data_IF_196145783157
#
_entry.id   IF_196145783157
#
_cell.length_a   1.000
_cell.length_b   1.000
_cell.length_c   1.000
_cell.angle_alpha   90.00
_cell.angle_beta   90.00
_cell.angle_gamma   90.00
#
_symmetry.space_group_name_H-M   'P 1'
#
loop_
_entity.id
_entity.type
_entity.pdbx_description
1 polymer ?
#
# COMPACT_ATOMS: atom_id res chain seq x y z
N UNK A 1 -6.71 -13.03 13.00
CA UNK A 1 -7.83 -13.56 13.62
C UNK A 1 -9.10 -13.40 12.58
N UNK A 2 -9.68 -14.33 11.77
CA UNK A 2 -10.49 -14.46 10.97
C UNK A 2 -11.92 -13.62 11.59
N UNK A 3 -12.45 -12.66 10.98
CA UNK A 3 -13.46 -11.94 11.09
C UNK A 3 -13.87 -11.63 12.76
N UNK A 4 -12.84 -10.70 13.42
CA UNK A 4 -12.41 -10.26 14.70
C UNK A 4 -13.76 -9.64 14.91
N UNK A 5 -14.12 -8.88 13.72
CA UNK A 5 -15.59 -8.02 14.46
C UNK A 5 -16.65 -8.54 14.86
N UNK A 6 -16.53 -9.87 14.77
CA UNK A 6 -17.81 -10.50 15.67
C UNK A 6 -16.94 -11.40 16.66
N UNK A 7 -15.52 -11.26 17.30
CA UNK A 7 -15.42 -12.09 18.86
C UNK A 7 -15.52 -10.02 19.61
N UNK A 8 -16.07 -10.71 20.25
CA UNK A 8 -15.88 -9.82 21.64
C UNK A 8 -14.59 -8.79 22.07
N UNK A 9 -14.41 -7.79 21.96
CA UNK A 9 -12.78 -7.01 22.21
C UNK A 9 -12.62 -7.57 23.27
N UNK A 10 -13.02 -7.67 25.12
CA UNK A 10 -12.99 -8.21 25.93
C UNK A 10 -12.34 -9.59 25.79
N UNK A 11 -12.87 -10.79 25.06
CA UNK A 11 -11.73 -12.29 24.56
C UNK A 11 -10.80 -11.90 23.78
N UNK A 12 -10.92 -10.61 22.91
CA UNK A 12 -9.37 -10.49 22.56
C UNK A 12 -8.60 -9.89 23.56
N UNK A 13 -8.51 -9.19 24.44
CA UNK A 13 -7.71 -8.09 25.27
C UNK A 13 -7.53 -9.42 25.89
N UNK A 14 -8.18 -10.39 26.83
CA UNK A 14 -7.54 -11.37 27.71
C UNK A 14 -6.53 -12.35 26.74
N UNK A 15 -7.33 -12.77 25.49
CA UNK A 15 -5.73 -13.73 24.34
C UNK A 15 -4.72 -13.19 24.42
N UNK A 16 -5.02 -11.75 24.12
CA UNK A 16 -3.72 -10.74 23.98
C UNK A 16 -2.59 -11.17 25.56
N UNK A 17 -3.40 -10.42 26.78
CA UNK A 17 -2.37 -11.21 27.89
C UNK A 17 -2.12 -12.20 28.27
N UNK A 18 -3.15 -13.08 28.03
CA UNK A 18 -2.30 -14.49 28.26
C UNK A 18 -1.52 -14.63 27.74
N UNK A 19 -1.22 -14.77 26.01
CA UNK A 19 -0.21 -15.07 25.25
C UNK A 19 1.19 -15.02 25.23
N UNK A 20 0.74 -13.10 25.63
CA UNK A 20 2.42 -12.21 25.71
C UNK A 20 2.75 -12.63 27.44
N UNK A 21 1.92 -13.18 28.36
CA UNK A 21 2.53 -14.00 29.36
C UNK A 21 3.54 -15.20 29.29
N UNK A 22 3.50 -15.66 28.61
CA UNK A 22 4.38 -16.70 28.18
C UNK A 22 5.69 -16.45 27.97
N UNK A 23 6.49 -17.45 29.13
CA UNK A 23 8.07 -17.19 29.05
C UNK A 23 8.53 -18.39 28.60
N UNK A 24 9.79 -18.20 28.31
CA UNK A 24 11.09 -19.55 27.57
C UNK A 24 11.00 -20.13 28.74
N UNK A 25 11.45 -20.12 29.92
CA UNK A 25 11.52 -20.94 31.51
C UNK A 25 10.28 -21.98 31.68
N UNK A 26 9.22 -21.40 31.83
CA UNK A 26 7.86 -21.81 32.46
C UNK A 26 7.19 -22.66 30.97
N UNK A 27 7.18 -22.11 29.43
CA UNK A 27 6.20 -22.35 28.54
C UNK A 27 7.20 -23.02 27.09
N UNK A 28 8.56 -22.40 26.96
CA UNK A 28 9.56 -22.83 25.85
C UNK A 28 9.01 -22.19 24.92
N UNK A 29 8.50 -20.56 25.07
CA UNK A 29 8.34 -19.88 24.26
C UNK A 29 8.20 -18.49 24.35
N UNK A 30 8.83 -17.12 23.84
CA UNK A 30 8.62 -15.76 24.30
C UNK A 30 7.42 -15.23 23.83
N UNK A 31 6.42 -15.11 24.39
CA UNK A 31 4.86 -14.69 24.59
C UNK A 31 4.99 -13.41 24.49
N UNK A 32 6.04 -12.64 24.68
CA UNK A 32 6.31 -11.36 24.38
C UNK A 32 6.45 -10.77 22.87
N UNK A 33 6.82 -11.34 22.07
CA UNK A 33 6.80 -11.45 20.67
C UNK A 33 6.07 -12.10 19.89
N UNK A 34 5.05 -12.53 20.41
CA UNK A 34 3.81 -12.93 19.87
C UNK A 34 2.38 -11.67 19.42
N UNK A 35 2.27 -11.49 18.35
CA UNK A 35 1.86 -10.17 17.57
C UNK A 35 0.31 -10.64 17.00
N UNK A 36 -0.65 -10.04 17.09
CA UNK A 36 -1.92 -10.65 16.91
C UNK A 36 -2.62 -9.41 16.11
N UNK A 37 -3.21 -9.78 15.35
CA UNK A 37 -4.26 -8.91 14.21
C UNK A 37 -5.29 -9.74 13.96
N UNK A 38 -6.08 -8.99 13.08
CA UNK A 38 -7.53 -9.61 12.59
C UNK A 38 -8.24 -8.76 11.36
N UNK A 39 -9.24 -9.38 11.17
CA UNK A 39 -10.26 -8.63 10.50
C UNK A 39 -11.44 -7.99 11.19
N UNK A 40 -11.07 -6.37 11.35
CA UNK A 40 -11.84 -5.74 12.29
C UNK A 40 -13.56 -5.03 11.83
N UNK A 41 -14.06 -6.11 10.97
CA UNK A 41 -15.51 -5.64 9.88
C UNK A 41 -16.81 -5.49 11.10
N UNK A 42 -17.11 -4.60 10.72
CA UNK A 42 -18.28 -4.32 11.64
C UNK A 42 -19.36 -4.55 11.09
N UNK A 43 -19.91 -5.97 10.83
CA UNK A 43 -21.83 -5.97 9.59
C UNK A 43 -22.14 -6.37 10.80
N UNK A 44 -23.45 -7.19 10.17
CA UNK A 44 -24.72 -7.87 10.53
C UNK A 44 -25.13 -7.61 12.11
N UNK A 45 -25.51 -8.93 13.07
CA UNK A 45 -26.04 -9.04 14.15
C UNK A 45 -24.84 -8.22 15.13
N UNK A 46 -23.87 -8.24 15.18
CA UNK A 46 -22.53 -7.63 15.99
C UNK A 46 -22.51 -6.28 15.46
N UNK A 47 -22.96 -5.50 14.49
CA UNK A 47 -22.41 -4.05 14.01
C UNK A 47 -22.83 -2.88 15.13
N UNK A 48 -22.24 -1.93 15.04
CA UNK A 48 -22.56 -1.11 16.68
C UNK A 48 -22.90 -1.49 17.89
N UNK A 49 -21.93 -2.49 18.25
CA UNK A 49 -21.64 -2.99 19.54
C UNK A 49 -23.01 -3.53 19.97
N UNK A 50 -24.04 -4.28 19.34
CA UNK A 50 -25.55 -4.96 19.48
C UNK A 50 -25.35 -5.86 20.43
N UNK A 51 -23.96 -6.71 20.17
CA UNK A 51 -23.89 -7.47 20.96
C UNK A 51 -22.78 -7.59 22.15
N UNK A 52 -22.56 -6.57 22.42
CA UNK A 52 -21.49 -6.24 23.42
C UNK A 52 -20.11 -5.39 22.55
N UNK A 53 -19.35 -4.71 23.12
CA UNK A 53 -18.33 -4.23 22.53
C UNK A 53 -17.00 -5.10 21.88
N UNK A 54 -17.50 -5.02 20.53
CA UNK A 54 -17.25 -6.16 19.55
C UNK A 54 -15.52 -5.84 18.87
N UNK A 55 -14.87 -6.57 18.45
CA UNK A 55 -13.30 -6.64 18.08
C UNK A 55 -13.33 -5.81 16.37
N UNK A 56 -14.01 -4.56 16.25
CA UNK A 56 -14.59 -4.10 15.45
C UNK A 56 -13.35 -2.92 15.03
N UNK A 57 -12.65 -2.64 13.64
CA UNK A 57 -11.59 -1.63 13.47
C UNK A 57 -11.31 -0.21 14.72
N UNK A 58 -12.47 0.07 14.56
CA UNK A 58 -12.59 1.35 15.60
C UNK A 58 -12.84 1.12 17.26
N UNK A 59 -13.17 -0.56 17.90
CA UNK A 59 -13.24 -0.38 18.95
C UNK A 59 -11.41 -1.17 19.34
N UNK A 60 -11.40 -1.61 18.16
CA UNK A 60 -9.77 -2.20 18.88
C UNK A 60 -8.57 -0.84 18.50
N UNK A 61 -9.06 0.09 18.25
CA UNK A 61 -7.64 1.59 18.94
C UNK A 61 -7.71 1.77 19.27
N UNK A 62 -6.29 1.71 20.22
CA UNK A 62 -5.68 1.68 21.49
C UNK A 62 -5.04 0.02 22.39
N UNK A 63 -5.37 -0.82 21.42
CA UNK A 63 -5.54 -2.01 21.89
C UNK A 63 -4.26 -2.79 21.68
N UNK A 64 -3.22 -1.93 20.14
CA UNK A 64 -2.47 -3.16 20.19
C UNK A 64 -2.35 -4.47 19.37
N UNK A 65 -3.73 -4.57 18.67
CA UNK A 65 -3.83 -5.38 18.07
C UNK A 65 -4.34 -4.74 16.51
N UNK A 66 -3.35 -5.94 15.56
CA UNK A 66 -3.51 -4.92 14.32
C UNK A 66 -5.11 -5.13 13.43
N UNK A 67 -5.06 -4.43 12.98
CA UNK A 67 -6.37 -4.57 11.75
C UNK A 67 -5.81 -4.34 10.22
N UNK A 68 -6.64 -5.09 9.53
CA UNK A 68 -6.64 -4.56 8.01
C UNK A 68 -6.65 -3.41 7.98
N UNK A 69 -6.24 -2.44 6.48
CA UNK A 69 -6.61 -1.55 6.11
C UNK A 69 -7.55 -1.56 4.88
N UNK A 70 -8.33 -2.10 4.79
CA UNK A 70 -9.49 -1.54 3.72
C UNK A 70 -9.15 -0.31 2.67
N UNK A 71 -9.15 0.99 3.66
CA UNK A 71 -8.68 2.35 2.77
C UNK A 71 -7.90 2.09 1.78
N UNK A 72 -6.54 1.88 2.66
CA UNK A 72 -5.33 2.01 1.74
C UNK A 72 -5.78 1.21 0.88
N UNK A 73 -6.21 -0.03 0.80
CA UNK A 73 -6.09 -0.57 -0.49
C UNK A 73 -7.03 -0.49 -1.87
N UNK A 74 -8.52 -0.22 -0.93
CA UNK A 74 -9.39 0.23 -1.76
C UNK A 74 -9.00 1.62 -2.49
N UNK A 75 -7.96 2.34 -2.27
CA UNK A 75 -7.57 3.91 -2.37
C UNK A 75 -6.66 3.20 -4.01
N UNK A 76 -5.63 2.48 -3.22
CA UNK A 76 -4.54 1.75 -4.37
C UNK A 76 -5.10 1.42 -5.76
N UNK A 77 -6.42 0.37 -5.21
CA UNK A 77 -6.70 -0.67 -6.51
C UNK A 77 -8.10 0.38 -7.13
N UNK A 78 -8.99 1.04 -6.64
CA UNK A 78 -9.76 1.42 -7.39
C UNK A 78 -11.37 0.78 -6.79
N UNK A 79 -11.74 1.25 -5.97
CA UNK A 79 -13.47 1.29 -6.18
C UNK A 79 -13.62 0.47 -5.09
N UNK A 80 -14.46 -0.85 -4.60
CA UNK A 80 -14.40 -1.58 -3.41
C UNK A 80 -14.49 -3.15 -4.16
N UNK A 81 -14.40 -4.16 -3.56
CA UNK A 81 -14.41 -6.06 -3.58
C UNK A 81 -15.94 -5.88 -4.10
N UNK A 82 -16.98 -5.08 -3.71
CA UNK A 82 -18.28 -5.12 -4.25
C UNK A 82 -18.88 -4.61 -4.80
N UNK A 83 -17.87 -3.35 -5.35
CA UNK A 83 -18.25 -2.36 -6.45
C UNK A 83 -18.73 -3.05 -8.16
N UNK A 84 -18.67 -2.03 -8.85
CA UNK A 84 -18.26 -2.10 -10.41
C UNK A 84 -16.63 -2.45 -10.19
N UNK A 85 -16.32 -3.57 -10.69
CA UNK A 85 -14.77 -3.81 -11.00
C UNK A 85 -13.91 -3.24 -11.77
N UNK A 86 -14.68 -2.36 -13.29
CA UNK A 86 -13.49 -1.52 -13.96
C UNK A 86 -13.85 0.06 -12.63
N UNK A 87 -13.84 0.31 -11.97
CA UNK A 87 -13.28 1.66 -10.75
C UNK A 87 -12.18 1.31 -10.45
N UNK A 88 -11.74 2.65 -11.22
CA UNK A 88 -10.20 2.60 -11.02
C UNK A 88 -10.16 3.20 -9.58
N UNK A 89 -8.65 3.83 -8.86
CA UNK A 89 -7.84 4.01 -8.53
C UNK A 89 -6.86 5.04 -8.29
N UNK A 90 -6.11 5.26 -7.81
CA UNK A 90 -4.72 5.56 -7.52
C UNK A 90 -3.69 5.13 -8.35
N UNK A 91 -3.60 3.85 -8.14
CA UNK A 91 -2.29 3.28 -9.09
C UNK A 91 -2.91 2.59 -10.12
N UNK A 92 -4.36 2.15 -10.80
CA UNK A 92 -5.03 1.56 -11.78
C UNK A 92 -5.67 2.66 -12.47
N UNK A 93 -4.81 4.01 -13.29
CA UNK A 93 -5.25 4.89 -13.65
C UNK A 93 -6.43 6.13 -13.58
N UNK A 94 -7.05 5.99 -12.44
CA UNK A 94 -8.35 6.87 -12.65
C UNK A 94 -7.43 8.23 -12.62
N UNK A 95 -8.54 9.34 -13.42
CA UNK A 95 -8.11 10.19 -14.07
C UNK A 95 -6.58 10.39 -15.01
N UNK A 96 -5.77 9.91 -14.93
CA UNK A 96 -4.68 9.90 -15.21
C UNK A 96 -5.15 9.12 -16.61
N UNK A 97 -5.19 7.92 -17.14
CA UNK A 97 -5.60 7.04 -17.72
C UNK A 97 -6.44 6.41 -18.05
N UNK A 98 -7.92 6.86 -18.50
CA UNK A 98 -9.08 6.25 -18.20
C UNK A 98 -8.96 4.78 -19.14
N UNK A 99 -9.68 4.22 -18.04
CA UNK A 99 -9.88 2.79 -19.00
C UNK A 99 -11.54 2.57 -20.02
N UNK A 100 -11.94 3.43 -20.10
CA UNK A 100 -13.20 3.57 -20.93
C UNK A 100 -14.76 3.34 -20.19
N UNK A 101 -14.55 2.91 -19.06
CA UNK A 101 -15.43 3.23 -17.75
C UNK A 101 -16.18 4.04 -17.23
N UNK A 102 -16.95 4.95 -17.87
CA UNK A 102 -17.27 5.98 -16.97
C UNK A 102 -17.45 6.55 -15.58
N UNK A 103 -16.79 7.24 -15.47
CA UNK A 103 -16.64 7.57 -13.62
C UNK A 103 -16.76 9.02 -13.63
N UNK A 104 -17.41 9.92 -13.62
CA UNK A 104 -17.54 11.08 -14.02
C UNK A 104 -17.06 11.70 -14.92
N UNK A 105 -16.92 12.66 -15.05
CA UNK A 105 -16.24 14.12 -15.49
C UNK A 105 -14.87 14.05 -15.06
N UNK A 106 -13.90 15.06 -16.32
CA UNK A 106 -12.17 14.88 -15.76
C UNK A 106 -12.27 15.60 -14.46
N UNK A 107 -13.34 16.97 -13.84
CA UNK A 107 -13.17 17.40 -12.75
C UNK A 107 -12.97 16.76 -11.61
N UNK A 108 -14.21 15.97 -12.07
CA UNK A 108 -14.89 14.62 -10.51
C UNK A 108 -13.73 13.15 -10.34
N UNK A 109 -12.89 13.15 -11.68
CA UNK A 109 -12.26 11.88 -11.65
C UNK A 109 -11.21 12.47 -11.00
N UNK A 110 -10.41 13.69 -10.91
CA UNK A 110 -9.16 14.42 -10.59
C UNK A 110 -9.35 14.74 -9.24
N UNK A 111 -10.52 15.20 -9.27
CA UNK A 111 -10.91 15.08 -7.05
C UNK A 111 -10.93 14.10 -6.92
N UNK A 112 -11.80 12.78 -7.21
CA UNK A 112 -11.51 11.46 -6.59
C UNK A 112 -10.11 10.96 -6.30
N UNK A 113 -9.40 10.89 -7.81
CA UNK A 113 -8.04 10.45 -7.30
C UNK A 113 -6.97 11.57 -6.53
N UNK A 114 -7.04 12.47 -6.24
CA UNK A 114 -6.79 13.60 -5.24
C UNK A 114 -7.11 13.45 -3.65
N UNK A 115 -8.70 12.58 -3.53
CA UNK A 115 -9.12 12.00 -2.28
C UNK A 115 -8.58 11.06 -2.08
N UNK A 116 -7.81 10.11 -3.32
CA UNK A 116 -7.74 8.51 -2.75
C UNK A 116 -6.07 8.85 -2.42
N UNK A 117 -5.40 10.16 -2.88
CA UNK A 117 -4.20 10.36 -2.62
C UNK A 117 -4.03 10.58 -1.22
N UNK A 118 -5.08 11.95 -0.75
CA UNK A 118 -5.17 11.80 0.31
C UNK A 118 -5.11 10.15 1.93
N UNK A 119 -6.00 9.86 1.58
CA UNK A 119 -6.35 8.11 1.94
C UNK A 119 -5.31 7.64 1.64
N UNK A 120 -4.62 7.40 0.75
CA UNK A 120 -3.29 6.43 0.86
C UNK A 120 -2.60 7.37 1.80
N UNK A 121 -1.83 8.61 1.83
CA UNK A 121 -1.27 9.35 2.65
C UNK A 121 -1.45 9.12 3.89
N UNK A 122 -2.54 8.99 4.18
CA UNK A 122 -2.39 8.76 5.87
C UNK A 122 -2.52 7.37 6.29
N UNK A 123 -2.90 6.32 5.27
CA UNK A 123 -2.45 5.14 5.58
C UNK A 123 -0.80 4.53 5.55
N UNK A 124 -0.10 5.24 4.88
CA UNK A 124 1.51 5.62 4.59
C UNK A 124 1.66 6.31 6.25
N UNK A 125 1.20 6.93 6.57
CA UNK A 125 1.63 7.47 7.87
C UNK A 125 0.92 6.57 8.83
N UNK A 126 1.04 4.86 8.63
CA UNK A 126 0.68 4.34 9.57
C UNK A 126 -1.33 4.51 10.28
N UNK A 127 -2.29 5.07 9.29
CA UNK A 127 -3.06 5.16 9.44
C UNK A 127 -3.62 5.78 10.90
N UNK A 128 -3.22 6.85 11.23
CA UNK A 128 -3.25 6.91 12.65
C UNK A 128 -4.71 8.61 12.71
N UNK A 129 -4.94 7.90 13.80
CA UNK A 129 -6.13 8.95 14.08
C UNK A 129 -6.24 10.65 14.11
N UNK A 130 -4.81 10.56 14.81
CA UNK A 130 -4.08 11.86 15.41
C UNK A 130 -3.31 12.32 14.12
N UNK A 131 -3.05 11.60 13.02
CA UNK A 131 -1.99 12.41 11.98
C UNK A 131 -2.41 13.31 11.17
N UNK A 132 -2.00 14.77 10.99
CA UNK A 132 -2.52 15.86 10.13
C UNK A 132 -1.82 15.79 9.02
N UNK A 133 -2.41 15.75 8.24
CA UNK A 133 -2.10 15.63 6.60
C UNK A 133 -3.00 17.00 5.93
N UNK A 134 -2.19 17.84 5.11
CA UNK A 134 -2.69 18.97 4.43
C UNK A 134 -3.96 17.93 3.09
N UNK A 135 -4.36 18.21 3.09
CA UNK A 135 -5.64 17.22 2.56
C UNK A 135 -5.67 18.27 0.62
N UNK A 136 -6.21 17.21 -0.17
CA UNK A 136 -6.19 17.92 -1.66
C UNK A 136 -7.37 19.28 -1.34
N UNK A 137 -7.73 19.80 -1.01
CA UNK A 137 -8.80 21.15 -0.93
C UNK A 137 -7.49 22.53 0.06
N UNK A 138 -6.07 21.44 0.53
CA UNK A 138 -5.78 22.66 1.43
C UNK A 138 -5.74 22.81 2.84
N UNK A 139 -6.69 21.95 2.87
CA UNK A 139 -7.39 22.47 4.31
C UNK A 139 -6.59 21.54 5.12
N UNK A 140 -6.09 21.62 6.58
CA UNK A 140 -5.54 20.68 7.48
C UNK A 140 -6.29 19.67 7.77
N UNK A 141 -5.97 18.14 7.97
CA UNK A 141 -6.91 17.69 8.76
C UNK A 141 -6.42 16.04 9.67
N UNK A 142 -6.83 16.09 10.50
CA UNK A 142 -6.46 14.41 11.70
C UNK A 142 -6.92 13.33 10.03
N UNK A 143 -6.26 12.43 10.22
CA UNK A 143 -6.51 11.36 9.58
C UNK A 143 -8.04 10.79 10.14
N UNK A 144 -8.94 10.78 11.52
CA UNK A 144 -9.59 10.70 11.53
C UNK A 144 -10.52 11.51 11.16
N UNK A 145 -10.41 13.00 10.26
CA UNK A 145 -11.27 13.64 10.03
C UNK A 145 -11.40 14.03 8.26
N UNK A 146 -10.33 12.86 7.81
CA UNK A 146 -10.49 12.46 6.34
C UNK A 146 -11.57 11.26 6.45
N UNK A 147 -12.59 11.42 5.47
CA UNK A 147 -13.74 10.16 5.73
C UNK A 147 -13.21 9.50 4.23
N UNK A 148 -14.06 8.06 4.43
CA UNK A 148 -14.02 7.07 3.42
C UNK A 148 -15.18 7.83 2.68
N UNK A 149 -15.61 7.50 1.37
CA UNK A 149 -17.15 7.52 0.73
C UNK A 149 -18.19 7.30 0.96
N UNK A 150 -18.39 6.34 1.87
CA UNK A 150 -19.23 6.16 2.64
C UNK A 150 -18.97 6.54 4.15
N UNK A 151 -18.49 7.42 4.84
CA UNK A 151 -18.30 8.22 5.27
C UNK A 151 -17.84 8.11 7.22
N UNK A 152 -16.87 6.95 6.73
CA UNK A 152 -16.15 6.29 8.12
C UNK A 152 -14.83 7.23 8.21
N UNK A 153 -14.39 7.28 9.32
CA UNK A 153 -12.84 7.59 9.33
C UNK A 153 -12.12 6.93 8.41
N UNK A 154 -10.85 7.88 8.00
CA UNK A 154 -9.88 6.92 7.14
C UNK A 154 -8.70 6.57 8.58
N UNK A 155 -8.16 7.20 9.15
CA UNK A 155 -7.29 7.39 9.88
C UNK A 155 -8.03 6.72 11.34
N UNK A 156 -7.53 5.44 11.86
CA UNK A 156 -8.41 5.21 13.13
C UNK A 156 -7.79 4.52 14.34
N UNK A 157 -6.22 4.57 13.84
CA UNK A 157 -5.32 3.59 14.76
C UNK A 157 -4.67 4.72 16.09
N UNK A 158 -4.72 4.17 16.82
CA UNK A 158 -4.00 5.06 17.95
C UNK A 158 -2.04 4.64 18.21
N UNK A 159 -1.52 3.47 17.50
CA UNK A 159 -0.16 3.25 16.87
C UNK A 159 0.20 2.73 15.76
N UNK A 160 0.90 2.85 15.00
CA UNK A 160 1.47 2.35 13.75
C UNK A 160 1.79 0.51 13.86
N UNK A 161 1.86 -0.16 14.92
CA UNK A 161 1.61 -1.79 15.02
C UNK A 161 0.21 -2.20 15.36
N UNK A 162 -0.80 -0.80 15.24
CA UNK A 162 -2.43 -1.27 15.05
C UNK A 162 -2.93 -1.52 13.57
N UNK A 163 -2.02 -1.35 12.51
CA UNK A 163 -2.38 -1.06 11.23
C UNK A 163 -1.86 -2.61 10.58
N UNK A 164 -2.23 -3.17 9.74
CA UNK A 164 -1.83 -3.94 8.94
C UNK A 164 -2.33 -3.25 7.02
N UNK A 165 -1.49 -3.04 6.47
CA UNK A 165 -1.53 -2.09 5.12
C UNK A 165 -0.84 -3.47 4.51
N UNK A 166 -2.65 -3.43 2.75
CA UNK A 166 -2.64 -4.49 2.23
C UNK A 166 -2.82 -4.30 0.97
N UNK A 167 -2.77 -4.23 -0.28
CA UNK A 167 -3.42 -4.21 -1.61
C UNK A 167 -3.92 -5.75 -1.99
N UNK A 168 -3.47 -6.50 -1.53
CA UNK A 168 -3.99 -7.81 -2.04
C UNK A 168 -3.73 -9.00 -0.72
N UNK A 169 -4.49 -9.97 -0.80
CA UNK A 169 -5.21 -11.08 -0.08
C UNK A 169 -5.03 -12.26 -0.56
N UNK A 170 -6.05 -13.05 0.39
CA UNK A 170 -6.31 -14.44 -0.43
C UNK A 170 -7.92 -14.26 -1.08
N UNK A 171 -8.23 -13.15 -0.15
CA UNK A 171 -10.14 -13.08 -0.84
C UNK A 171 -9.69 -11.96 -1.92
N UNK A 172 -10.22 -11.97 -2.69
CA UNK A 172 -10.40 -10.97 -4.01
C UNK A 172 -9.77 -11.51 -4.91
N UNK A 173 -9.78 -10.48 -5.92
CA UNK A 173 -8.72 -10.74 -6.90
C UNK A 173 -6.87 -10.76 -6.76
N UNK A 174 -6.02 -11.15 -7.17
CA UNK A 174 -4.95 -11.06 -6.80
C UNK A 174 -4.37 -9.54 -7.38
N UNK A 175 -3.62 -9.59 -7.15
CA UNK A 175 -2.84 -7.23 -7.24
C UNK A 175 -2.27 -7.65 -8.98
N UNK A 176 -2.11 -8.76 -9.74
CA UNK A 176 -2.11 -8.96 -10.81
C UNK A 176 -3.23 -8.65 -11.97
N UNK A 177 -4.08 -9.26 -10.90
CA UNK A 177 -5.68 -9.62 -11.98
C UNK A 177 -6.24 -8.28 -11.48
N UNK A 178 -6.44 -7.74 -9.90
CA UNK A 178 -6.81 -6.48 -10.38
C UNK A 178 -6.21 -5.33 -11.07
N UNK A 179 -4.86 -5.16 -11.38
CA UNK A 179 -4.37 -4.18 -11.91
C UNK A 179 -4.79 -4.96 -13.73
N UNK A 180 -4.84 -5.64 -13.67
CA UNK A 180 -5.13 -6.29 -15.21
C UNK A 180 -6.61 -6.18 -15.47
N UNK A 181 -7.51 -6.36 -14.65
CA UNK A 181 -8.96 -5.86 -14.97
C UNK A 181 -9.18 -4.21 -14.84
N UNK A 182 -8.97 -3.47 -14.30
CA UNK A 182 -9.00 -2.10 -14.02
C UNK A 182 -8.03 -1.09 -14.90
N UNK A 183 -6.91 -1.57 -15.16
CA UNK A 183 -5.87 -0.60 -16.16
C UNK A 183 -6.15 -0.46 -17.74
N UNK A 184 -6.34 0.32 -18.24
CA UNK A 184 -6.66 0.13 -19.75
C UNK A 184 -6.21 -1.05 -20.74
N UNK A 185 -7.19 -1.24 -21.52
CA UNK A 185 -6.85 -2.56 -21.59
C UNK A 185 -5.85 -2.91 -23.04
N UNK A 186 -5.24 -1.58 -23.71
CA UNK A 186 -3.78 -1.06 -24.42
C UNK A 186 -2.82 -1.14 -23.92
N UNK A 187 -2.26 -1.07 -22.56
CA UNK A 187 -1.11 -1.02 -21.85
C UNK A 187 -0.34 -2.76 -21.82
N UNK A 188 0.66 -2.76 -22.02
CA UNK A 188 1.87 -3.44 -21.96
C UNK A 188 1.40 -4.61 -20.38
N UNK A 189 2.01 -5.65 -21.08
CA UNK A 189 2.08 -6.56 -19.67
C UNK A 189 3.70 -5.59 -18.59
N UNK A 190 4.70 -5.16 -19.64
CA UNK A 190 6.13 -4.98 -18.65
C UNK A 190 5.15 -3.12 -17.98
N UNK A 191 4.09 -2.48 -18.35
CA UNK A 191 3.51 -1.50 -17.79
C UNK A 191 2.82 -2.03 -16.51
N UNK A 192 2.31 -2.89 -16.55
CA UNK A 192 1.20 -3.77 -15.90
C UNK A 192 2.28 -4.28 -14.17
N UNK A 193 3.78 -4.74 -14.74
CA UNK A 193 4.54 -5.16 -13.83
C UNK A 193 4.93 -4.26 -13.35
N UNK A 194 5.23 -2.76 -13.57
CA UNK A 194 6.13 -1.65 -12.74
C UNK A 194 4.37 -1.16 -11.79
N UNK A 195 3.26 -1.65 -12.66
CA UNK A 195 1.81 -0.81 -11.42
C UNK A 195 1.41 -1.69 -10.66
N UNK A 196 2.00 -3.02 -10.64
CA UNK A 196 2.32 -4.27 -9.71
C UNK A 196 3.15 -4.07 -8.80
N UNK A 197 4.53 -3.69 -9.16
CA UNK A 197 5.66 -3.00 -7.96
C UNK A 197 5.44 -2.03 -7.65
N UNK A 198 4.95 -0.73 -8.19
CA UNK A 198 4.02 0.38 -7.36
C UNK A 198 3.25 -0.21 -6.18
N UNK A 199 2.62 -0.81 -6.24
CA UNK A 199 1.61 -1.23 -4.88
C UNK A 199 2.07 -2.09 -3.88
N UNK A 200 2.91 -2.74 -4.25
CA UNK A 200 3.71 -3.43 -3.35
C UNK A 200 4.94 -3.16 -2.63
N UNK A 201 5.58 -1.99 -3.91
CA UNK A 201 6.33 -0.84 -2.48
C UNK A 201 5.89 0.00 -2.01
N UNK A 202 4.58 0.36 -2.14
CA UNK A 202 3.60 1.61 -1.19
C UNK A 202 3.13 0.82 0.28
N UNK A 203 3.02 -0.60 -0.14
CA UNK A 203 2.98 -1.58 1.20
C UNK A 203 4.43 -1.49 1.93
N UNK A 204 5.16 -2.19 0.78
CA UNK A 204 6.85 -1.88 1.48
C UNK A 204 7.41 -0.91 2.34
N UNK A 205 7.10 0.03 1.95
CA UNK A 205 7.87 1.66 2.85
C UNK A 205 6.94 2.37 3.36
N UNK A 206 5.23 1.78 3.56
CA UNK A 206 4.80 2.41 4.20
C UNK A 206 5.58 2.39 6.10
N UNK A 207 4.76 3.46 7.36
CA UNK A 207 4.67 3.25 8.50
C UNK A 207 3.64 2.25 8.71
N UNK A 208 3.72 1.45 9.51
CA UNK A 208 2.76 0.21 10.56
C UNK A 208 3.68 -0.51 9.91
N UNK A 209 2.55 -2.02 9.26
CA UNK A 209 2.74 -3.47 9.29
C UNK A 209 2.58 -3.64 8.08
N UNK A 210 3.68 -3.91 7.17
CA UNK A 210 2.93 -4.10 5.47
C UNK A 210 2.46 -5.85 5.66
N UNK A 211 1.31 -6.55 4.71
CA UNK A 211 1.14 -7.29 4.77
C UNK A 211 1.25 -7.90 2.71
N UNK A 212 1.86 -9.17 2.83
CA UNK A 212 1.84 -9.02 1.41
C UNK A 212 1.04 -10.77 0.86
N UNK A 213 0.41 -10.53 -0.09
CA UNK A 213 0.04 -11.67 -0.65
C UNK A 213 1.20 -12.71 -0.96
N UNK A 214 1.26 -13.97 -1.39
CA UNK A 214 2.01 -15.20 -1.55
C UNK A 214 1.73 -15.12 -3.40
N UNK A 215 2.84 -14.29 -3.74
CA UNK A 215 2.25 -14.30 -5.27
C UNK A 215 2.56 -12.76 -5.92
N UNK A 216 2.60 -11.62 -4.92
CA UNK A 216 2.65 -10.45 -5.23
C UNK A 216 3.88 -9.91 -6.03
N UNK A 217 4.87 -10.90 -5.20
CA UNK A 217 6.55 -10.35 -5.99
C UNK A 217 6.59 -11.26 -7.13
N UNK A 218 5.67 -12.16 -7.76
CA UNK A 218 5.83 -13.02 -9.02
C UNK A 218 4.78 -13.02 -10.05
N UNK A 219 3.93 -11.97 -9.49
CA UNK A 219 2.76 -11.62 -10.88
C UNK A 219 1.64 -12.58 -10.89
N UNK A 220 1.24 -13.15 -9.68
CA UNK A 220 0.12 -14.27 -9.16
C UNK A 220 -1.28 -13.83 -9.76
N UNK A 221 -1.91 -14.50 -10.93
CA UNK A 221 -2.82 -14.71 -11.01
C UNK A 221 -3.74 -15.75 -10.17
N UNK A 222 -4.85 -16.05 -10.72
CA UNK A 222 -5.95 -16.67 -10.27
C UNK A 222 -6.42 -16.82 -11.64
N UNK A 223 -6.53 -16.36 -12.93
CA UNK A 223 -7.60 -16.48 -13.90
C UNK A 223 -8.60 -15.57 -13.52
N UNK A 224 -8.05 -13.95 -12.33
CA UNK A 224 -9.49 -13.42 -12.48
C UNK A 224 -10.59 -13.70 -11.36
N UNK A 225 -9.84 -14.88 -10.55
CA UNK A 225 -11.12 -15.42 -9.64
C UNK A 225 -11.14 -14.20 -8.70
N UNK A 226 -12.34 -14.12 -8.17
CA UNK A 226 -12.18 -13.60 -7.00
C UNK A 226 -12.79 -13.99 -5.67
N UNK A 227 -12.84 -15.13 -5.72
CA UNK A 227 -13.39 -16.06 -4.61
C UNK A 227 -12.76 -17.12 -4.77
N UNK A 228 -11.54 -17.79 -4.99
CA UNK A 228 -10.82 -18.83 -5.13
C UNK A 228 -11.14 -19.53 -3.88
N UNK A 229 -11.47 -19.92 -2.78
CA UNK A 229 -11.20 -20.64 -1.69
C UNK A 229 -11.67 -22.12 -2.15
N UNK A 230 -13.02 -22.94 -3.24
CA UNK A 230 -12.54 -23.86 -3.33
C UNK A 230 -12.43 -24.22 -4.77
N UNK A 231 -11.52 -23.14 -5.73
CA UNK A 231 -11.25 -23.48 -6.74
C UNK A 231 -10.33 -24.72 -7.75
N UNK A 232 -9.88 -25.38 -6.30
CA UNK A 232 -9.19 -26.25 -6.29
C UNK A 232 -7.15 -25.71 -7.13
N UNK A 233 -6.41 -26.69 -7.05
CA UNK A 233 -4.86 -26.09 -7.52
C UNK A 233 -5.24 -25.80 -8.58
N UNK A 234 -5.86 -25.61 -9.58
CA UNK A 234 -5.58 -25.18 -11.23
C UNK A 234 -5.58 -24.04 -10.62
N UNK A 235 -6.81 -22.99 -10.18
CA UNK A 235 -6.79 -21.42 -10.11
C UNK A 235 -6.06 -20.76 -9.18
N UNK A 236 -5.28 -21.40 -8.30
CA UNK A 236 -4.45 -21.42 -7.34
C UNK A 236 -3.27 -21.39 -7.55
N UNK A 237 -2.92 -22.11 -8.04
CA UNK A 237 -1.75 -22.80 -8.52
C UNK A 237 -0.12 -21.30 -8.06
N UNK A 238 0.65 -21.46 -7.44
CA UNK A 238 1.67 -21.10 -7.30
C UNK A 238 2.72 -22.11 -7.88
N UNK A 239 3.35 -20.77 -9.09
CA UNK A 239 5.09 -21.40 -9.54
C UNK A 239 5.85 -21.14 -9.70
N UNK A 240 6.87 -21.76 -8.13
CA UNK A 240 8.58 -21.70 -8.23
C UNK A 240 9.22 -21.88 -9.29
N UNK A 241 8.63 -22.80 -10.48
CA UNK A 241 9.55 -22.85 -11.50
C UNK A 241 10.14 -21.05 -12.51
N UNK A 242 8.58 -19.84 -12.12
CA UNK A 242 8.51 -18.98 -12.54
C UNK A 242 8.17 -19.11 -14.32
N UNK A 243 7.85 -19.88 -14.66
CA UNK A 243 7.78 -19.78 -15.99
C UNK A 243 6.45 -19.48 -16.60
N UNK A 244 4.97 -19.79 -15.25
CA UNK A 244 3.87 -18.91 -15.38
C UNK A 244 3.73 -18.08 -14.03
N UNK A 245 2.53 -17.48 -14.47
CA UNK A 245 2.22 -16.76 -13.21
C UNK A 245 0.97 -17.21 -12.74
N UNK A 246 -0.13 -18.57 -14.22
CA UNK A 246 -0.93 -18.83 -14.10
C UNK A 246 -2.17 -17.88 -14.60
N UNK A 247 -1.82 -16.69 -15.45
CA UNK A 247 -2.96 -16.09 -16.01
C UNK A 247 -3.24 -16.66 -17.12
N UNK A 248 -4.79 -16.70 -17.76
CA UNK A 248 -5.31 -17.17 -19.08
C UNK A 248 -5.33 -18.42 -18.67
N UNK A 249 -5.49 -19.33 -17.89
CA UNK A 249 -5.74 -20.74 -17.70
C UNK A 249 -7.61 -20.98 -17.42
N UNK A 250 -8.60 -20.40 -18.24
CA UNK A 250 -9.67 -20.50 -18.02
C UNK A 250 -10.54 -19.51 -17.39
N UNK A 251 -11.52 -18.78 -18.14
CA UNK A 251 -12.95 -18.30 -17.27
C UNK A 251 -12.79 -19.33 -15.68
N UNK A 252 -12.47 -18.22 -14.64
CA UNK A 252 -12.73 -18.77 -13.45
C UNK A 252 -14.41 -19.08 -12.60
N UNK A 253 -14.35 -20.57 -11.81
CA UNK A 253 -15.72 -20.75 -11.63
C UNK A 253 -16.71 -19.96 -11.83
N UNK A 254 -18.39 -19.86 -12.27
CA UNK A 254 -19.22 -19.50 -12.27
C UNK A 254 -20.07 -19.31 -11.13
N UNK A 255 -19.72 -20.23 -10.22
CA UNK A 255 -20.42 -19.57 -8.58
C UNK A 255 -20.04 -18.02 -8.00
N UNK A 256 -19.33 -17.53 -8.63
CA UNK A 256 -18.55 -16.16 -8.02
C UNK A 256 -18.11 -15.64 -9.13
N UNK A 257 -18.06 -16.25 -10.62
CA UNK A 257 -17.48 -14.86 -11.21
C UNK A 257 -18.12 -15.00 -12.41
N UNK A 258 -19.19 -15.51 -12.58
CA UNK A 258 -20.13 -15.34 -14.30
C UNK A 258 -20.61 -14.11 -14.63
N UNK A 259 -20.90 -13.12 -13.80
CA UNK A 259 -21.36 -12.05 -14.16
C UNK A 259 -20.06 -11.05 -14.65
N UNK A 260 -18.86 -11.56 -13.70
CA UNK A 260 -17.99 -10.76 -14.52
C UNK A 260 -17.25 -11.45 -16.10
N UNK A 261 -17.56 -12.34 -16.16
CA UNK A 261 -17.13 -13.69 -17.27
C UNK A 261 -16.97 -12.71 -18.49
N UNK A 262 -17.91 -11.59 -18.84
CA UNK A 262 -17.77 -10.88 -20.31
C UNK A 262 -16.94 -9.70 -19.93
N UNK A 263 -16.19 -9.56 -18.93
CA UNK A 263 -14.70 -8.06 -18.88
C UNK A 263 -13.66 -9.21 -18.75
N UNK A 264 -13.88 -10.65 -18.50
CA UNK A 264 -12.59 -11.36 -17.76
C UNK A 264 -11.94 -12.02 -19.36
N UNK A 265 -12.97 -12.54 -20.46
CA UNK A 265 -12.64 -13.53 -21.35
C UNK A 265 -11.70 -12.15 -22.30
N UNK A 266 -11.67 -11.09 -22.90
CA UNK A 266 -11.18 -10.45 -23.77
C UNK A 266 -10.25 -10.24 -23.19
N UNK A 267 -9.42 -10.28 -21.54
CA UNK A 267 -8.44 -10.04 -21.76
C UNK A 267 -7.66 -11.29 -21.21
N UNK A 268 -8.17 -12.40 -20.73
CA UNK A 268 -7.37 -13.81 -20.84
C UNK A 268 -7.46 -14.18 -21.96
N UNK A 269 -8.03 -13.59 -23.14
CA UNK A 269 -7.56 -14.03 -24.48
C UNK A 269 -6.36 -13.73 -25.27
N UNK A 270 -6.62 -12.45 -24.72
CA UNK A 270 -5.51 -11.24 -25.20
C UNK A 270 -3.83 -11.60 -24.43
N UNK A 271 -3.03 -12.32 -25.60
CA UNK A 271 -1.50 -12.52 -25.68
C UNK A 271 -1.45 -10.96 -24.77
N UNK A 272 -1.22 -10.54 -24.99
CA UNK A 272 -0.36 -8.75 -24.37
C UNK A 272 -0.69 -9.37 -22.83
N UNK A 273 -1.17 -9.75 -22.36
CA UNK A 273 -1.23 -9.34 -21.16
C UNK A 273 -0.50 -10.33 -20.11
N UNK A 274 -0.37 -11.76 -20.91
CA UNK A 274 0.34 -12.76 -20.29
C UNK A 274 1.76 -12.51 -19.59
N UNK A 275 2.15 -12.35 -19.01
CA UNK A 275 3.83 -11.92 -18.36
C UNK A 275 4.48 -13.72 -18.85
N UNK A 276 5.87 -13.36 -19.16
CA UNK A 276 6.71 -14.36 -19.67
C UNK A 276 7.33 -14.40 -18.56
N UNK A 277 8.17 -15.29 -18.14
CA UNK A 277 9.39 -15.67 -17.03
C UNK A 277 10.46 -14.59 -16.62
N UNK A 278 10.59 -13.50 -17.89
CA UNK A 278 11.28 -12.13 -17.69
C UNK A 278 10.92 -10.90 -16.69
N UNK A 279 9.58 -11.00 -16.78
CA UNK A 279 8.48 -10.40 -16.27
C UNK A 279 8.86 -10.60 -14.49
N UNK A 280 8.33 -12.20 -14.72
CA UNK A 280 8.27 -12.70 -13.60
C UNK A 280 9.27 -12.43 -12.20
N UNK A 281 10.72 -12.49 -12.63
CA UNK A 281 11.69 -12.45 -12.34
C UNK A 281 12.48 -11.20 -12.13
N UNK A 282 11.83 -10.39 -13.10
CA UNK A 282 12.42 -8.93 -12.71
C UNK A 282 11.27 -8.48 -11.64
N UNK A 283 9.71 -8.41 -11.30
CA UNK A 283 8.77 -8.44 -10.24
C UNK A 283 9.41 -8.99 -9.19
N UNK A 284 10.16 -10.41 -8.82
CA UNK A 284 10.75 -10.68 -7.67
C UNK A 284 11.66 -10.14 -7.30
N UNK A 285 13.05 -9.65 -8.45
CA UNK A 285 13.83 -8.90 -7.88
C UNK A 285 13.99 -7.28 -7.32
N UNK A 286 12.73 -6.73 -8.42
CA UNK A 286 12.07 -5.57 -7.76
C UNK A 286 12.06 -5.39 -6.34
N UNK A 287 10.74 -6.43 -5.88
CA UNK A 287 10.39 -6.63 -4.59
C UNK A 287 11.22 -6.78 -3.53
N UNK A 288 12.30 -7.72 -3.99
CA UNK A 288 13.18 -8.62 -3.02
C UNK A 288 14.18 -6.83 -2.32
N UNK A 289 14.46 -6.02 -3.70
CA UNK A 289 15.09 -4.46 -3.32
C UNK A 289 14.17 -3.97 -2.52
N UNK A 290 12.68 -3.05 -3.01
CA UNK A 290 12.03 -2.70 -1.70
C UNK A 290 12.33 -3.29 -0.65
N UNK A 291 12.14 -4.09 0.08
CA UNK A 291 12.10 -4.85 1.15
C UNK A 291 13.78 -5.15 1.82
N UNK A 292 15.08 -4.99 0.79
CA UNK A 292 15.75 -4.66 1.10
C UNK A 292 16.28 -3.07 1.98
N UNK A 293 15.27 -1.94 0.78
CA UNK A 293 15.06 -1.06 1.36
C UNK A 293 14.57 -0.28 2.55
N UNK A 294 13.06 -0.92 3.13
CA UNK A 294 12.47 -0.89 4.35
C UNK A 294 13.23 -1.41 5.34
N UNK A 295 14.46 -2.55 5.52
CA UNK A 295 14.99 -3.24 6.39
C UNK A 295 16.59 -2.50 6.53
N UNK A 296 16.98 -1.41 5.19
CA UNK A 296 18.16 -0.33 5.50
C UNK A 296 18.18 0.49 6.48
N UNK A 297 17.41 1.06 6.85
CA UNK A 297 16.66 1.90 7.70
C UNK A 297 15.38 1.65 8.87
N UNK A 298 16.05 2.34 9.97
CA UNK A 298 14.54 2.65 11.26
C UNK A 298 13.74 3.41 10.75
N UNK A 299 13.98 4.46 9.92
CA UNK A 299 12.89 5.64 9.68
C UNK A 299 11.64 4.79 8.60
N UNK A 300 11.62 4.16 7.98
CA UNK A 300 10.62 2.90 7.65
C UNK A 300 9.51 2.10 8.34
N UNK A 301 10.04 2.50 9.97
CA UNK A 301 9.22 1.40 10.74
C UNK A 301 9.15 2.24 12.29
N UNK A 302 9.05 3.45 11.92
CA UNK A 302 8.86 4.01 13.40
C UNK A 302 7.90 3.55 14.17
N UNK A 303 7.86 3.21 15.89
CA UNK A 303 7.32 2.38 16.82
C UNK A 303 5.93 2.79 17.39
N UNK A 304 5.94 4.43 17.17
CA UNK A 304 5.13 5.02 17.46
C UNK A 304 4.44 6.59 16.71
N UNK A 305 3.28 6.52 17.41
CA UNK A 305 2.33 7.50 16.64
C UNK A 305 3.13 8.65 17.02
N UNK A 306 4.11 9.33 17.53
CA UNK A 306 4.57 10.20 18.30
C UNK A 306 5.61 10.61 17.27
N UNK A 307 6.44 9.57 17.02
CA UNK A 307 7.46 9.64 16.19
C UNK A 307 6.63 10.03 14.68
N UNK A 308 6.16 9.37 13.97
CA UNK A 308 5.49 9.64 12.69
C UNK A 308 4.97 10.85 12.54
N UNK A 309 4.10 11.27 13.62
CA UNK A 309 4.20 13.36 13.66
C UNK A 309 4.77 13.86 13.76
N UNK A 310 6.01 13.29 14.33
CA UNK A 310 7.49 14.25 14.41
C UNK A 310 8.00 14.22 13.12
N UNK A 311 8.33 13.12 12.12
CA UNK A 311 9.24 12.55 11.34
C UNK A 311 8.82 12.47 10.00
N UNK A 312 7.41 12.32 9.93
CA UNK A 312 6.66 12.03 8.54
C UNK A 312 6.38 12.76 8.24
N UNK A 313 6.75 13.52 6.67
CA UNK A 313 6.21 14.68 5.97
C UNK A 313 5.53 14.45 4.59
N UNK A 314 4.30 14.94 4.07
CA UNK A 314 4.14 14.78 2.73
C UNK A 314 4.16 16.33 2.07
N UNK A 315 4.98 16.05 0.76
CA UNK A 315 5.37 16.99 0.39
C UNK A 315 4.81 17.47 -1.49
N UNK A 316 3.54 16.65 -1.95
CA UNK A 316 2.80 17.08 -2.85
C UNK A 316 1.39 17.06 -2.51
N UNK A 317 0.98 18.24 -1.99
CA UNK A 317 -0.62 18.39 -1.16
C UNK A 317 -0.59 19.46 -1.39
N UNK A 318 -2.28 19.30 -1.38
CA UNK A 318 -3.52 20.80 -1.81
C UNK A 318 -3.88 21.07 -2.80
N UNK A 319 -4.49 21.89 -3.52
CA UNK A 319 -5.37 22.11 -4.86
C UNK A 319 -4.41 22.09 -5.61
N UNK A 320 -3.21 22.44 -5.88
CA UNK A 320 -2.05 22.36 -6.75
C UNK A 320 -1.69 21.22 -6.51
N UNK A 321 -1.25 20.53 -5.95
CA UNK A 321 -0.76 19.38 -6.08
C UNK A 321 -0.62 18.52 -7.53
N UNK A 322 0.60 17.60 -7.87
CA UNK A 322 0.98 17.10 -9.01
C UNK A 322 -0.19 16.08 -9.39
N UNK A 323 -1.10 15.66 -9.88
CA UNK A 323 -2.03 14.18 -9.63
C UNK A 323 -0.92 13.09 -10.03
N UNK A 324 -1.10 11.77 -9.33
CA UNK A 324 -0.61 10.74 -9.59
C UNK A 324 1.04 10.42 -8.96
N UNK A 325 1.71 11.61 -8.16
CA UNK A 325 2.08 11.97 -7.72
C UNK A 325 2.47 11.42 -5.87
N UNK A 326 3.10 10.91 -5.33
CA UNK A 326 3.45 11.06 -3.39
C UNK A 326 4.21 11.55 -3.10
N UNK A 327 4.91 12.46 -2.51
CA UNK A 327 6.32 12.66 -2.30
C UNK A 327 6.49 12.45 -0.64
N UNK A 328 6.73 11.16 0.32
CA UNK A 328 7.30 11.20 1.36
C UNK A 328 8.41 11.27 2.35
N UNK A 329 8.66 12.68 3.03
CA UNK A 329 9.64 12.69 3.75
C UNK A 329 9.87 12.02 5.26
N UNK A 330 11.36 11.28 5.46
CA UNK A 330 11.23 10.99 6.82
C UNK A 330 12.12 11.27 7.46
N UNK A 331 12.49 12.45 8.71
CA UNK A 331 13.09 13.04 9.03
C UNK A 331 14.13 12.44 10.55
N UNK A 332 15.27 12.04 10.24
CA UNK A 332 15.81 12.09 11.49
C UNK A 332 16.92 12.80 12.41
N UNK A 333 17.49 13.08 13.15
CA UNK A 333 18.00 13.81 13.88
C UNK A 333 19.69 14.16 12.92
N UNK A 334 19.33 15.48 13.03
CA UNK A 334 20.84 16.60 11.66
C UNK A 334 21.26 16.98 12.46
N UNK A 335 21.09 18.13 13.54
CA UNK A 335 21.78 19.42 14.10
C UNK A 335 22.72 18.50 15.61
N UNK A 336 23.13 19.49 16.08
CA UNK A 336 24.40 19.61 16.71
C UNK A 336 23.45 19.21 18.24
N UNK A 337 22.32 19.63 18.27
CA UNK A 337 21.47 19.98 19.23
C UNK A 337 19.91 19.52 18.68
N UNK A 338 19.84 18.26 18.12
CA UNK A 338 18.84 17.92 17.50
C UNK A 338 17.21 17.86 18.69
N UNK A 339 16.30 17.89 18.41
CA UNK A 339 15.04 17.91 19.28
C UNK A 339 14.21 16.48 19.31
N UNK A 340 14.92 15.99 18.66
CA UNK A 340 14.75 14.26 17.93
C UNK A 340 15.79 13.48 18.60
N UNK A 341 15.74 12.29 18.68
CA UNK A 341 16.63 11.34 19.03
C UNK A 341 17.39 10.61 17.94
N UNK A 342 18.32 10.39 17.47
CA UNK A 342 18.96 9.77 16.07
C UNK A 342 18.25 8.26 16.08
N UNK A 343 17.87 7.91 15.02
CA UNK A 343 17.17 6.47 14.92
C UNK A 343 18.07 5.98 13.99
N UNK A 344 18.69 6.35 13.09
CA UNK A 344 19.24 5.94 11.85
C UNK A 344 20.60 5.82 12.13
N UNK A 345 21.91 5.05 11.63
CA UNK A 345 23.38 6.13 11.78
C UNK A 345 23.96 6.21 10.67
N UNK A 346 23.05 5.74 9.20
CA UNK A 346 23.38 5.66 7.91
C UNK A 346 22.89 6.97 7.73
N UNK A 347 21.82 7.00 7.67
CA UNK A 347 21.27 8.41 7.18
C UNK A 347 20.28 9.33 8.09
N UNK A 348 20.37 10.47 7.10
CA UNK A 348 19.90 11.31 7.93
C UNK A 348 18.52 12.13 7.78
N UNK A 349 17.91 11.56 6.61
CA UNK A 349 17.00 11.63 6.31
C UNK A 349 16.39 10.91 4.95
N UNK A 350 15.26 10.55 4.47
CA UNK A 350 14.64 10.05 3.84
C UNK A 350 13.69 10.32 3.29
N UNK A 351 13.81 10.53 1.08
CA UNK A 351 12.70 10.87 0.87
C UNK A 351 12.19 9.85 -0.44
N UNK A 352 10.89 9.52 -0.57
CA UNK A 352 10.31 8.24 -1.47
C UNK A 352 9.18 9.11 -2.29
N UNK A 353 9.57 8.68 -3.57
CA UNK A 353 8.61 9.41 -4.60
C UNK A 353 8.05 7.92 -5.21
N UNK A 354 6.71 7.86 -5.08
CA UNK A 354 5.65 7.26 -6.20
C UNK A 354 5.01 8.08 -6.99
N UNK A 355 5.63 7.90 -8.27
CA UNK A 355 4.99 8.57 -9.36
C UNK A 355 4.19 7.18 -9.94
N UNK A 356 2.91 7.28 -10.09
CA UNK A 356 2.02 6.41 -10.95
C UNK A 356 1.80 7.03 -11.98
N UNK A 357 2.30 8.09 -12.40
CA UNK A 357 1.96 8.58 -13.91
C UNK A 357 2.97 7.77 -15.35
N UNK A 358 2.05 7.77 -16.31
CA UNK A 358 2.77 7.29 -17.58
C UNK A 358 4.16 8.06 -17.77
N UNK A 359 4.56 9.18 -17.46
CA UNK A 359 5.42 10.10 -18.03
C UNK A 359 6.86 10.04 -16.93
N UNK A 360 7.52 11.21 -16.66
CA UNK A 360 8.37 11.36 -15.90
C UNK A 360 7.59 12.51 -15.40
N UNK A 361 8.24 13.15 -14.06
CA UNK A 361 7.99 14.12 -12.80
C UNK A 361 9.12 15.04 -12.79
N UNK A 362 9.01 16.44 -12.14
CA UNK A 362 9.76 16.70 -11.85
C UNK A 362 9.20 17.59 -10.58
N UNK A 363 9.62 17.21 -9.39
CA UNK A 363 8.54 17.77 -8.18
C UNK A 363 9.80 18.76 -7.23
N UNK A 364 9.75 19.64 -7.43
CA UNK A 364 10.28 21.13 -6.87
C UNK A 364 9.77 21.19 -5.11
N UNK A 365 11.06 20.75 -4.12
CA UNK A 365 10.64 20.81 -2.64
C UNK A 365 11.88 21.67 -2.16
N UNK A 366 11.56 23.53 -2.37
CA UNK A 366 12.35 24.21 -1.93
C UNK A 366 12.86 23.89 -0.31
N UNK A 367 12.30 23.10 0.63
CA UNK A 367 12.47 22.98 1.81
C UNK A 367 13.36 21.70 1.72
N UNK A 368 13.50 21.37 1.05
CA UNK A 368 14.88 20.34 1.09
C UNK A 368 15.76 20.38 0.10
N UNK A 369 16.26 21.60 -0.76
CA UNK A 369 17.27 21.92 -1.13
C UNK A 369 18.07 21.89 -0.32
N UNK A 370 19.47 22.29 -1.24
CA UNK A 370 20.78 22.38 -0.61
C UNK A 370 21.21 21.03 0.41
N UNK A 371 20.28 19.83 0.76
CA UNK A 371 20.65 18.86 1.69
C UNK A 371 21.57 17.72 0.66
N UNK A 372 21.93 17.11 0.83
CA UNK A 372 23.02 16.04 0.06
C UNK A 372 21.92 14.82 -0.19
N UNK A 373 20.85 14.92 -0.90
CA UNK A 373 19.78 13.16 -1.33
C UNK A 373 20.86 12.86 -2.51
N UNK A 374 21.08 11.17 -1.97
CA UNK A 374 21.29 10.50 -3.27
C UNK A 374 20.64 9.48 -3.57
N UNK A 375 20.11 8.66 -4.82
CA UNK A 375 19.44 7.72 -5.09
C UNK A 375 19.92 6.61 -3.92
N UNK A 376 19.16 5.87 -3.37
CA UNK A 376 19.23 4.66 -2.49
C UNK A 376 20.05 3.78 -2.99
N UNK A 377 21.36 3.13 -2.39
CA UNK A 377 22.23 2.53 -3.01
C UNK A 377 21.73 1.37 -3.49
N UNK A 378 20.61 0.97 -2.52
CA UNK A 378 19.60 -0.47 -3.76
C UNK A 378 19.63 -0.52 -5.24
N UNK A 379 18.62 1.01 -5.15
CA UNK A 379 18.53 1.62 -6.28
C UNK A 379 19.37 1.70 -7.44
N UNK A 380 20.42 2.65 -7.11
CA UNK A 380 21.44 2.60 -7.86
C UNK A 380 21.91 1.19 -8.44
N UNK A 381 22.05 0.29 -8.08
CA UNK A 381 23.00 -0.83 -7.94
C UNK A 381 21.32 -2.04 -9.16
N UNK A 382 20.20 -1.71 -9.22
CA UNK A 382 19.03 -2.42 -9.68
C UNK A 382 19.13 -2.88 -10.72
N UNK A 383 18.44 -4.07 -10.92
CA UNK A 383 18.18 -4.63 -12.66
C UNK A 383 17.54 -3.75 -13.44
N UNK A 384 16.66 -2.78 -12.47
CA UNK A 384 15.63 -1.83 -13.83
C UNK A 384 17.07 -0.46 -13.72
N UNK A 385 16.93 -0.39 -15.11
CA UNK A 385 17.85 0.89 -15.54
C UNK A 385 16.93 1.74 -15.30
N UNK A 386 15.51 1.98 -15.22
CA UNK A 386 14.66 3.07 -15.51
C UNK A 386 14.63 3.63 -13.91
N UNK A 387 14.96 3.10 -12.75
CA UNK A 387 14.79 3.80 -11.61
C UNK A 387 15.99 4.23 -11.37
N UNK A 388 17.23 4.05 -12.04
CA UNK A 388 18.49 4.43 -11.97
C UNK A 388 18.89 5.86 -12.62
N UNK A 389 17.68 6.06 -13.36
CA UNK A 389 17.65 7.65 -14.15
C UNK A 389 17.17 8.80 -13.17
N UNK A 390 16.91 8.29 -11.66
CA UNK A 390 16.04 8.95 -10.82
C UNK A 390 17.28 10.15 -10.47
N UNK A 391 16.48 11.47 -10.27
CA UNK A 391 17.67 12.36 -10.03
C UNK A 391 17.48 13.57 -9.17
N UNK A 392 18.40 14.19 -8.07
CA UNK A 392 18.44 15.31 -7.03
C UNK A 392 19.01 16.17 -7.76
N UNK A 393 18.05 17.10 -7.69
CA UNK A 393 19.39 18.64 -8.08
C UNK A 393 19.03 19.67 -6.58
N UNK A 394 20.23 19.75 -5.76
CA UNK A 394 20.14 20.21 -4.43
C UNK A 394 20.12 22.01 -4.69
N UNK A 395 20.37 22.54 -5.61
CA UNK A 395 20.41 23.96 -6.13
C UNK A 395 18.46 24.51 -6.17
N UNK A 396 17.51 23.44 -6.48
CA UNK A 396 16.30 23.59 -6.37
C UNK A 396 15.74 22.33 -5.37
N UNK A 397 16.05 21.73 -4.86
CA UNK A 397 15.23 20.71 -4.42
C UNK A 397 14.07 19.95 -5.47
N UNK A 398 15.17 19.90 -6.22
CA UNK A 398 14.21 18.92 -7.27
C UNK A 398 14.45 17.45 -7.47
N UNK A 399 13.83 16.84 -7.64
CA UNK A 399 13.38 15.37 -7.55
C UNK A 399 12.93 14.78 -9.05
N UNK A 400 13.83 14.54 -9.56
CA UNK A 400 13.14 13.87 -11.23
C UNK A 400 13.07 12.68 -11.04
N UNK A 401 11.84 11.76 -11.02
CA UNK A 401 11.30 10.31 -11.23
C UNK A 401 10.82 9.87 -12.35
N UNK A 402 11.26 9.10 -12.87
CA UNK A 402 10.94 8.24 -14.32
C UNK A 402 9.15 7.82 -14.14
N UNK A 403 8.24 7.90 -15.04
CA UNK A 403 7.12 7.30 -15.35
C UNK A 403 7.28 5.96 -14.37
N UNK A 404 5.97 5.31 -13.82
CA UNK A 404 5.67 4.07 -13.17
C UNK A 404 6.85 3.45 -11.92
N UNK A 405 7.39 4.51 -11.59
CA UNK A 405 8.29 4.37 -10.89
C UNK A 405 8.53 4.40 -9.17
N UNK A 406 8.70 4.20 -8.30
CA UNK A 406 9.35 4.77 -7.27
C UNK A 406 10.64 4.36 -6.93
N UNK A 407 10.90 5.95 -6.04
CA UNK A 407 12.12 6.14 -6.06
C UNK A 407 12.72 6.91 -4.59
N UNK A 408 13.67 6.30 -4.23
CA UNK A 408 14.12 6.36 -2.96
C UNK A 408 15.47 7.08 -2.95
N UNK A 409 15.23 8.19 -2.07
CA UNK A 409 16.62 9.42 -1.73
C UNK A 409 16.73 9.08 -0.58
N UNK A 410 17.84 9.22 0.16
CA UNK A 410 18.65 9.13 0.88
C UNK A 410 19.79 10.26 1.16
N UNK A 411 19.54 10.72 2.82
CA UNK A 411 20.82 11.74 2.88
C UNK A 411 22.10 10.70 3.51
N UNK A 412 23.01 11.25 3.36
CA UNK A 412 24.39 9.96 3.90
C UNK A 412 24.53 11.08 5.50
N UNK A 413 24.59 10.01 6.24
CA UNK A 413 25.54 10.82 7.31
C UNK A 413 27.00 11.05 6.54
N UNK A 414 27.70 12.57 7.72
CA UNK A 414 29.27 12.53 7.45
C UNK A 414 29.98 11.93 8.45
#
# INVERSE_FOLDING_TARGET
FDLMGHIMKHTMMRAKAALQSLTRDAHGVDGSKIYLYGEGWDFAEVARNQRGINGSQLNMSGTGIGSFNDRIRDAVNGGNPFGNPLQQGFNTGLFLEPNGFYQGNEADTRRSLATYADQIQIGLAGNLRDYVLITHTGETKKGSEIHTFDGLPVGYTSSPIEIINYVSAHDNETLFDVISVKTPMNLSVDERCRINHLASSMMALSQGIPFFHAGDEILRSKSIDRDSYNSGDWFNKLDFTYETNNWGVGLPPSEKNEDNWPLMKPRLENPSFKPAKGHILAALDSFVDILKIRYSSPLFRLSTASDIKQRVHFHNTGPSSVPGVIVMGIEDARDEKPEMAQLDANFSYVVTVFNVCPHEVSMDIPALASMRLELHPVQVNSSDALVGKSVYEAATGRFTVPRRTVSVFVEPRC
#
